data_IF_521619109649
#
_entry.id   IF_521619109649
#
_cell.length_a   1.000
_cell.length_b   1.000
_cell.length_c   1.000
_cell.angle_alpha   90.00
_cell.angle_beta   90.00
_cell.angle_gamma   90.00
#
_symmetry.space_group_name_H-M   'P 1'
#
loop_
_entity.id
_entity.type
_entity.pdbx_description
1 polymer ?
#
# COMPACT_ATOMS: atom_id res chain seq x y z
N UNK A 1 -4.49 -27.49 4.48
CA UNK A 1 -5.12 -26.22 3.79
C UNK A 1 -4.26 -25.56 2.46
N UNK A 2 -4.98 -25.50 1.31
CA UNK A 2 -4.42 -24.85 -0.02
C UNK A 2 -2.68 -23.74 0.13
N UNK A 3 -1.46 -24.51 0.19
CA UNK A 3 -0.52 -23.57 0.51
C UNK A 3 -1.05 -21.84 0.47
N UNK A 4 -1.62 -21.25 -0.50
CA UNK A 4 -1.39 -19.80 -0.82
C UNK A 4 -2.35 -19.13 0.31
N UNK A 5 -3.24 -20.24 0.40
CA UNK A 5 -4.58 -19.65 1.39
C UNK A 5 -3.94 -19.70 2.98
N UNK A 6 -2.83 -20.71 3.28
CA UNK A 6 -1.81 -20.80 4.65
C UNK A 6 -1.09 -19.58 4.56
N UNK A 7 -0.30 -19.73 3.56
CA UNK A 7 0.30 -18.10 3.78
C UNK A 7 -0.20 -16.73 4.07
N UNK A 8 -1.47 -16.75 3.21
CA UNK A 8 -2.18 -15.35 3.27
C UNK A 8 -2.72 -15.18 4.78
N UNK A 9 -3.11 -16.42 5.47
CA UNK A 9 -3.45 -16.70 6.80
C UNK A 9 -2.09 -16.09 7.81
N UNK A 10 -1.39 -15.76 7.43
CA UNK A 10 0.16 -16.78 8.12
C UNK A 10 0.93 -15.56 8.17
N UNK A 11 0.92 -14.42 7.28
CA UNK A 11 0.98 -13.49 6.74
C UNK A 11 0.98 -11.80 7.89
N UNK A 12 2.03 -11.45 8.22
CA UNK A 12 1.91 -10.39 9.12
C UNK A 12 2.63 -9.12 8.89
N UNK A 13 2.79 -8.23 9.16
CA UNK A 13 3.85 -7.06 9.12
C UNK A 13 5.04 -7.26 9.89
N UNK A 14 6.57 -7.53 8.90
CA UNK A 14 7.64 -7.05 9.68
C UNK A 14 8.31 -6.22 9.69
N UNK A 15 8.85 -5.73 10.82
CA UNK A 15 9.61 -4.60 11.30
C UNK A 15 11.28 -4.42 12.03
N UNK A 16 11.14 -5.96 11.92
CA UNK A 16 12.80 -6.07 12.95
C UNK A 16 12.95 -7.16 11.71
N UNK A 17 14.16 -7.38 10.87
CA UNK A 17 14.86 -8.08 10.31
C UNK A 17 16.04 -8.83 10.67
N UNK A 18 16.46 -9.76 9.86
CA UNK A 18 18.20 -10.14 10.48
C UNK A 18 19.13 -9.32 9.47
N UNK A 19 20.07 -9.10 10.07
CA UNK A 19 21.20 -8.82 9.24
C UNK A 19 21.91 -10.05 7.94
N UNK A 20 20.75 -9.61 7.48
CA UNK A 20 20.91 -10.61 5.99
C UNK A 20 19.97 -9.87 4.28
N UNK A 21 21.02 -9.74 3.77
CA UNK A 21 20.77 -8.70 2.49
C UNK A 21 20.11 -9.98 1.59
N UNK A 22 18.82 -9.74 1.20
CA UNK A 22 17.99 -10.19 -0.46
C UNK A 22 18.91 -10.26 -1.29
N UNK A 23 19.27 -11.61 -1.85
CA UNK A 23 20.14 -11.85 -3.10
C UNK A 23 19.13 -11.10 -4.49
N UNK A 24 19.93 -10.47 -5.38
CA UNK A 24 19.40 -9.82 -6.33
C UNK A 24 18.05 -10.58 -7.17
N UNK A 25 18.55 -12.62 -7.50
CA UNK A 25 17.73 -13.50 -7.83
C UNK A 25 16.07 -13.16 -7.19
N UNK A 26 16.12 -13.53 -5.85
CA UNK A 26 14.93 -13.21 -4.65
C UNK A 26 14.26 -11.74 -5.42
N UNK A 27 14.95 -10.85 -5.54
CA UNK A 27 14.45 -9.45 -5.20
C UNK A 27 13.45 -9.73 -6.56
N UNK A 28 14.17 -10.13 -8.15
CA UNK A 28 14.12 -9.76 -9.32
C UNK A 28 12.50 -11.20 -9.87
N UNK A 29 12.53 -12.43 -9.23
CA UNK A 29 11.52 -12.95 -8.97
C UNK A 29 9.97 -12.40 -8.17
N UNK A 30 10.38 -11.96 -7.42
CA UNK A 30 9.67 -10.61 -6.63
C UNK A 30 8.50 -9.93 -7.44
N UNK A 31 9.94 -9.02 -8.09
CA UNK A 31 9.56 -7.84 -9.49
C UNK A 31 8.50 -8.65 -10.46
N UNK A 32 9.37 -9.76 -10.97
CA UNK A 32 8.79 -10.60 -12.10
C UNK A 32 7.22 -10.84 -11.72
N UNK A 33 6.90 -10.93 -10.70
CA UNK A 33 5.32 -11.47 -10.03
C UNK A 33 4.62 -10.48 -9.81
N UNK A 34 5.30 -9.48 -9.97
CA UNK A 34 4.46 -8.07 -9.43
C UNK A 34 4.15 -7.52 -10.75
N UNK A 35 5.15 -7.46 -12.29
CA UNK A 35 4.37 -7.52 -13.61
C UNK A 35 3.34 -8.38 -13.63
N UNK A 36 2.71 -9.11 -12.67
CA UNK A 36 1.93 -10.43 -13.53
C UNK A 36 0.84 -9.56 -12.91
N UNK A 37 0.88 -8.77 -12.26
CA UNK A 37 -0.53 -8.35 -11.39
C UNK A 37 -1.56 -8.10 -12.41
N UNK A 38 -2.65 -8.14 -11.64
CA UNK A 38 -4.14 -7.42 -12.65
C UNK A 38 -4.09 -5.37 -12.87
N UNK A 39 -4.30 -5.27 -14.27
CA UNK A 39 -4.21 -3.97 -13.96
C UNK A 39 -5.36 -3.55 -15.00
N UNK A 40 -5.71 -2.42 -14.80
CA UNK A 40 -6.98 -1.66 -15.43
C UNK A 40 -6.67 -1.53 -16.88
N UNK A 41 -7.68 -2.16 -17.74
CA UNK A 41 -7.04 -1.86 -19.35
C UNK A 41 -5.67 -2.89 -19.92
N UNK A 42 -4.98 -3.25 -18.81
CA UNK A 42 -3.74 -3.53 -19.38
C UNK A 42 -2.73 -2.11 -19.16
N UNK A 43 -3.23 -1.67 -18.51
CA UNK A 43 -2.15 0.30 -18.65
C UNK A 43 -0.95 0.33 -17.98
N UNK A 44 -1.05 -1.04 -16.55
CA UNK A 44 -0.01 -0.72 -16.08
C UNK A 44 0.52 1.08 -15.30
N UNK A 45 -0.85 1.44 -14.37
CA UNK A 45 -0.92 2.48 -13.86
C UNK A 45 -0.12 2.78 -12.54
N UNK A 46 1.09 2.21 -12.84
CA UNK A 46 2.05 2.18 -11.65
C UNK A 46 3.46 2.20 -11.90
N UNK A 47 4.30 2.46 -11.36
CA UNK A 47 5.79 2.95 -11.07
C UNK A 47 5.85 2.01 -10.25
N UNK A 48 7.57 1.64 -9.94
CA UNK A 48 8.27 1.14 -9.00
C UNK A 48 9.51 1.65 -8.77
N UNK A 49 9.53 1.99 -7.59
CA UNK A 49 11.14 2.43 -7.14
C UNK A 49 12.31 1.73 -6.11
N UNK A 50 12.78 1.50 -6.66
CA UNK A 50 13.45 1.11 -5.60
C UNK A 50 14.73 1.60 -4.48
N UNK A 51 14.46 1.40 -3.73
CA UNK A 51 15.65 2.89 -2.43
C UNK A 51 16.75 2.19 -1.93
N UNK A 52 17.81 2.39 -2.61
CA UNK A 52 19.13 1.76 -2.14
C UNK A 52 19.89 2.71 -1.46
N UNK A 53 19.61 3.59 -2.06
CA UNK A 53 20.26 5.09 -1.31
C UNK A 53 20.29 5.12 0.18
N UNK A 54 21.10 4.72 1.39
CA UNK A 54 20.83 4.86 2.91
C UNK A 54 20.34 6.48 3.25
N UNK A 55 20.77 7.49 2.68
CA UNK A 55 20.48 8.81 2.67
C UNK A 55 18.90 8.88 2.62
N UNK A 56 18.73 8.64 1.24
CA UNK A 56 16.75 8.61 1.30
C UNK A 56 16.19 7.60 1.80
N UNK A 57 16.69 6.34 2.25
CA UNK A 57 16.00 5.46 3.66
C UNK A 57 15.98 6.27 4.80
N UNK A 58 17.07 7.12 5.52
CA UNK A 58 16.63 7.79 6.48
C UNK A 58 15.88 8.88 6.54
N UNK A 59 15.73 9.58 5.32
CA UNK A 59 15.00 10.74 5.17
C UNK A 59 13.35 10.21 4.92
N UNK A 60 13.03 9.01 4.24
CA UNK A 60 11.64 8.24 4.23
C UNK A 60 11.64 7.97 6.08
N UNK A 61 12.39 6.95 6.54
CA UNK A 61 12.20 7.03 7.93
C UNK A 61 11.47 8.08 8.91
N UNK A 62 12.00 9.07 8.39
CA UNK A 62 11.73 10.39 8.86
C UNK A 62 10.45 11.13 8.54
N UNK A 63 10.09 10.64 7.00
CA UNK A 63 8.68 11.42 6.43
C UNK A 63 7.57 10.48 6.79
N UNK A 64 8.17 9.51 7.10
CA UNK A 64 6.98 8.34 7.36
C UNK A 64 6.62 7.93 8.95
N UNK A 65 6.56 9.23 9.81
CA UNK A 65 6.31 9.22 11.27
C UNK A 65 7.45 8.84 12.06
N UNK A 66 8.70 9.18 11.57
CA UNK A 66 10.00 8.72 12.38
C UNK A 66 9.99 7.38 12.74
N UNK A 67 10.14 6.32 11.62
CA UNK A 67 9.33 4.53 11.65
C UNK A 67 11.26 4.27 11.27
N UNK A 68 12.08 4.15 12.11
CA UNK A 68 13.77 3.83 11.75
C UNK A 68 13.29 2.19 11.08
N UNK A 69 12.61 1.24 11.31
CA UNK A 69 12.57 -0.01 10.70
C UNK A 69 12.75 0.54 9.17
N UNK A 70 12.42 1.52 8.38
CA UNK A 70 12.32 1.29 7.08
C UNK A 70 13.95 1.91 7.08
N UNK A 71 14.42 2.29 7.56
CA UNK A 71 16.26 3.08 6.85
C UNK A 71 16.62 1.52 7.51
N UNK A 72 16.66 0.88 8.24
CA UNK A 72 17.47 -0.58 8.61
C UNK A 72 16.61 -1.50 7.63
N UNK A 73 15.44 -1.54 6.55
CA UNK A 73 15.34 -2.53 5.76
C UNK A 73 15.93 -2.80 4.98
N UNK A 74 16.40 -3.66 5.00
CA UNK A 74 17.22 -4.62 3.69
C UNK A 74 16.90 -4.38 2.08
N UNK A 75 15.65 -4.08 1.82
CA UNK A 75 15.48 -3.89 0.41
C UNK A 75 14.15 -3.09 0.58
N UNK A 76 13.62 -1.63 0.09
CA UNK A 76 12.82 -0.84 0.37
C UNK A 76 12.35 -0.52 -1.04
N UNK A 77 11.15 -0.29 -1.25
CA UNK A 77 10.38 -0.52 -2.20
C UNK A 77 9.19 0.62 -2.34
N UNK A 78 9.64 2.01 -3.20
CA UNK A 78 7.81 2.73 -3.36
C UNK A 78 7.00 1.73 -4.45
N UNK A 79 5.86 2.00 -4.81
CA UNK A 79 4.96 1.59 -5.64
C UNK A 79 4.36 3.28 -5.40
N UNK A 80 4.08 3.62 -6.54
CA UNK A 80 3.37 4.80 -7.49
C UNK A 80 2.46 4.86 -8.15
N UNK A 81 1.58 5.21 -7.60
CA UNK A 81 0.22 5.79 -9.08
C UNK A 81 0.91 6.50 -10.02
N UNK A 82 0.84 5.90 -11.00
CA UNK A 82 1.68 6.83 -11.88
C UNK A 82 0.64 6.64 -13.82
N UNK A 83 0.29 7.99 -13.90
CA UNK A 83 -0.28 8.14 -15.16
C UNK A 83 0.04 9.18 -16.09
N UNK A 84 1.36 9.62 -15.49
CA UNK A 84 2.41 10.86 -16.34
C UNK A 84 3.07 9.85 -17.43
N UNK A 85 3.22 8.42 -17.22
CA UNK A 85 3.76 7.73 -18.55
C UNK A 85 2.95 7.64 -20.12
N UNK A 86 1.55 7.76 -19.07
CA UNK A 86 0.34 7.20 -20.38
C UNK A 86 -0.02 8.94 -21.06
N UNK A 87 0.10 9.99 -20.12
CA UNK A 87 0.01 11.52 -20.49
C UNK A 87 0.62 11.92 -21.94
N UNK A 88 2.35 11.48 -21.10
CA UNK A 88 3.30 11.43 -21.93
C UNK A 88 3.09 10.87 -23.47
N UNK A 89 2.53 9.50 -23.51
CA UNK A 89 2.85 9.00 -24.61
C UNK A 89 1.46 9.63 -25.15
N UNK A 90 0.51 9.97 -25.22
CA UNK A 90 -0.36 10.44 -25.58
C UNK A 90 0.22 11.92 -26.12
N UNK A 91 0.61 12.45 -25.51
CA UNK A 91 1.06 13.97 -26.13
C UNK A 91 2.17 13.42 -27.24
N UNK A 92 2.98 12.48 -27.15
CA UNK A 92 4.00 11.93 -28.08
C UNK A 92 3.45 11.47 -29.51
N UNK A 93 2.20 10.63 -28.99
CA UNK A 93 1.59 10.28 -30.70
C UNK A 93 0.33 11.15 -31.00
N UNK A 94 0.80 12.45 -30.47
CA UNK A 94 -0.03 13.28 -31.74
C UNK A 94 -1.58 13.26 -31.34
N UNK A 95 -1.83 13.30 -29.61
CA UNK A 95 -3.39 12.87 -29.47
C UNK A 95 -3.43 14.29 -29.67
N UNK A 96 -2.83 15.48 -29.23
CA UNK A 96 -3.15 16.95 -28.22
C UNK A 96 -3.31 17.19 -30.06
N UNK A 97 -2.83 17.04 -31.38
CA UNK A 97 -2.85 17.63 -32.57
C UNK A 97 -4.72 17.03 -32.96
N UNK A 98 -4.65 15.41 -32.78
CA UNK A 98 -6.24 15.30 -33.20
C UNK A 98 -7.03 15.51 -32.26
N UNK A 99 -7.29 15.95 -31.16
CA UNK A 99 -8.01 16.62 -30.52
C UNK A 99 -8.18 18.14 -30.91
N UNK A 100 -7.16 18.71 -30.81
CA UNK A 100 -7.14 20.18 -31.57
C UNK A 100 -7.99 20.25 -32.99
N UNK A 101 -7.84 19.57 -33.51
CA UNK A 101 -8.91 19.41 -35.36
C UNK A 101 -10.11 19.20 -34.93
N UNK A 102 -10.36 18.51 -34.06
CA UNK A 102 -11.74 17.78 -33.31
C UNK A 102 -12.38 19.17 -32.40
N UNK A 103 -11.34 20.32 -32.14
CA UNK A 103 -11.91 21.39 -31.65
C UNK A 103 -12.14 21.35 -29.95
N UNK A 104 -11.27 20.27 -29.78
CA UNK A 104 -11.14 20.37 -28.48
C UNK A 104 -9.95 20.43 -27.75
N UNK A 105 -9.83 19.83 -26.14
CA UNK A 105 -8.48 20.24 -25.88
C UNK A 105 -7.81 18.58 -25.39
N UNK A 106 -6.65 18.18 -25.47
CA UNK A 106 -6.53 16.64 -24.58
C UNK A 106 -6.60 17.29 -23.33
N UNK A 107 -7.35 16.03 -22.74
CA UNK A 107 -7.64 15.67 -21.61
C UNK A 107 -6.71 15.50 -20.61
N UNK A 108 -6.36 16.07 -19.56
CA UNK A 108 -5.76 16.11 -18.12
C UNK A 108 -5.64 14.67 -16.87
N UNK A 109 -5.11 14.77 -16.89
CA UNK A 109 -5.38 13.46 -15.71
C UNK A 109 -6.26 13.63 -14.45
N UNK A 110 -7.51 13.45 -14.02
CA UNK A 110 -8.51 13.97 -13.25
C UNK A 110 -7.98 12.83 -11.56
N UNK A 111 -9.22 13.08 -10.71
CA UNK A 111 -9.19 12.18 -9.92
C UNK A 111 -9.50 10.80 -9.79
N UNK A 112 -10.50 10.48 -10.88
CA UNK A 112 -10.57 8.84 -11.65
C UNK A 112 -9.92 8.89 -11.94
N UNK A 113 -8.69 9.20 -12.35
CA UNK A 113 -7.50 8.57 -13.35
C UNK A 113 -6.39 8.33 -12.41
N UNK A 114 -6.72 9.26 -11.11
CA UNK A 114 -5.74 9.08 -10.01
C UNK A 114 -5.99 8.05 -8.54
N UNK A 115 -7.28 7.46 -9.13
CA UNK A 115 -7.85 6.57 -7.73
C UNK A 115 -7.53 5.27 -8.82
N UNK A 116 -7.87 5.20 -9.96
CA UNK A 116 -7.24 3.87 -11.00
C UNK A 116 -5.90 3.57 -10.76
N UNK A 117 -5.01 4.81 -11.02
CA UNK A 117 -3.44 4.46 -11.00
C UNK A 117 -3.42 3.83 -9.25
N UNK A 118 -3.98 4.87 -8.10
CA UNK A 118 -3.61 3.99 -7.22
C UNK A 118 -4.03 2.45 -6.80
N UNK A 119 -5.30 2.25 -7.31
CA UNK A 119 -5.65 1.16 -7.10
C UNK A 119 -4.53 -0.05 -7.85
N UNK A 120 -4.45 0.24 -8.95
CA UNK A 120 -3.42 -0.28 -9.97
C UNK A 120 -1.82 -0.73 -8.55
N UNK A 121 -1.47 0.43 -8.26
CA UNK A 121 -0.53 0.31 -7.61
C UNK A 121 -0.33 -0.42 -6.14
N UNK A 122 -1.78 -0.43 -5.48
CA UNK A 122 -1.87 -1.57 -4.38
C UNK A 122 -1.81 -2.80 -4.75
N UNK A 123 -2.43 -3.43 -6.22
CA UNK A 123 -2.30 -4.73 -6.77
C UNK A 123 -1.17 -5.19 -6.78
N UNK A 124 -0.86 -4.34 -7.77
CA UNK A 124 0.90 -4.94 -7.60
C UNK A 124 1.88 -4.72 -6.39
N UNK A 125 1.85 -4.16 -5.34
CA UNK A 125 2.23 -4.35 -4.27
C UNK A 125 1.77 -5.16 -3.25
N UNK A 126 0.61 -5.70 -3.31
CA UNK A 126 0.31 -6.78 -3.03
C UNK A 126 0.27 -8.11 -3.29
N UNK A 127 1.01 -8.14 -4.77
CA UNK A 127 1.09 -9.55 -5.33
C UNK A 127 2.76 -9.49 -4.76
N UNK A 128 3.67 -8.10 -5.06
CA UNK A 128 5.10 -8.64 -4.66
C UNK A 128 5.01 -9.23 -3.07
N UNK A 129 3.95 -8.90 -2.16
CA UNK A 129 3.99 -9.13 -0.61
C UNK A 129 3.66 -10.58 -0.69
N UNK A 130 2.94 -11.00 -2.22
CA UNK A 130 2.64 -12.49 -1.56
C UNK A 130 4.03 -12.96 -2.24
N UNK A 131 4.36 -12.59 -3.11
CA UNK A 131 5.71 -13.24 -3.83
C UNK A 131 6.96 -13.32 -2.40
N UNK A 132 7.21 -12.47 -1.90
CA UNK A 132 8.24 -12.59 -1.01
C UNK A 132 7.78 -12.89 0.03
N UNK A 133 6.59 -13.45 0.60
CA UNK A 133 5.92 -14.39 1.82
C UNK A 133 6.68 -15.84 1.32
N UNK A 134 6.30 -16.14 0.34
CA UNK A 134 6.84 -17.50 -0.31
C UNK A 134 8.19 -17.93 -0.51
N UNK A 135 8.64 -17.18 -0.40
CA UNK A 135 10.53 -16.96 -0.28
C UNK A 135 10.74 -16.75 0.98
N UNK A 136 9.98 -16.72 2.17
CA UNK A 136 10.27 -16.75 3.76
C UNK A 136 10.31 -15.26 3.77
N UNK A 137 10.40 -13.92 3.03
CA UNK A 137 10.59 -12.54 2.74
C UNK A 137 9.54 -12.00 3.78
N UNK A 138 9.76 -11.61 4.80
CA UNK A 138 8.97 -10.70 5.50
C UNK A 138 8.47 -9.11 4.80
N UNK A 139 7.25 -8.32 5.01
CA UNK A 139 7.30 -7.21 4.36
C UNK A 139 6.50 -6.22 5.20
N UNK A 140 6.58 -5.26 5.52
CA UNK A 140 5.38 -4.07 6.03
C UNK A 140 4.93 -2.85 4.99
N UNK A 141 4.11 -2.90 4.79
CA UNK A 141 3.70 -1.75 4.38
C UNK A 141 3.59 -0.03 5.45
N UNK A 142 3.89 0.75 4.57
CA UNK A 142 4.03 2.19 5.45
C UNK A 142 3.22 3.26 4.44
N UNK A 143 1.52 3.38 4.83
CA UNK A 143 0.83 4.16 4.16
C UNK A 143 1.05 5.54 5.07
N UNK A 144 2.13 6.52 5.75
CA UNK A 144 2.19 7.76 6.07
C UNK A 144 3.26 8.01 4.96
N UNK A 145 4.03 7.37 3.80
CA UNK A 145 4.63 7.69 2.93
C UNK A 145 3.68 9.13 1.88
N UNK A 146 2.31 8.67 2.20
CA UNK A 146 1.25 9.53 1.56
C UNK A 146 1.31 11.06 2.34
N UNK A 147 1.25 11.43 3.99
CA UNK A 147 1.03 12.51 4.90
C UNK A 147 2.02 13.26 4.10
N UNK A 148 3.14 12.91 4.03
CA UNK A 148 4.30 14.01 3.07
C UNK A 148 4.29 14.23 1.83
N UNK A 149 3.43 13.94 0.94
CA UNK A 149 3.87 13.53 -0.18
C UNK A 149 4.50 14.31 -1.14
N UNK A 150 4.25 15.52 -0.74
CA UNK A 150 5.22 16.69 -2.08
C UNK A 150 6.55 16.24 -1.46
N UNK A 151 6.90 16.14 -0.44
CA UNK A 151 8.35 16.31 -0.02
C UNK A 151 8.87 15.03 -0.55
N UNK A 152 8.29 14.20 -0.13
CA UNK A 152 8.27 12.38 -0.92
C UNK A 152 8.55 12.78 -2.87
N UNK A 153 7.80 13.33 -3.10
CA UNK A 153 8.18 13.28 -4.72
C UNK A 153 9.16 14.59 -4.52
N UNK A 154 9.70 15.26 -4.06
CA UNK A 154 10.33 16.02 -4.05
C UNK A 154 12.33 15.23 -4.16
N UNK A 155 11.87 14.35 -2.86
CA UNK A 155 13.15 13.41 -2.36
C UNK A 155 13.39 12.82 -3.89
N UNK A 156 12.16 12.23 -4.14
CA UNK A 156 12.21 11.11 -4.93
C UNK A 156 12.28 11.27 -6.81
N UNK A 157 12.20 12.79 -7.22
CA UNK A 157 12.27 13.10 -8.19
C UNK A 157 11.17 12.28 -9.08
N UNK A 158 8.98 12.55 -8.24
CA UNK A 158 8.25 12.44 -8.88
C UNK A 158 7.75 12.99 -9.45
N UNK A 159 7.41 12.90 -10.79
CA UNK A 159 6.67 13.91 -11.93
C UNK A 159 4.82 14.19 -11.47
N UNK A 160 4.47 15.37 -12.12
CA UNK A 160 2.88 16.27 -11.34
C UNK A 160 2.24 14.62 -11.30
N UNK A 161 1.84 13.95 -12.67
CA UNK A 161 1.17 12.95 -12.20
C UNK A 161 1.80 11.53 -12.12
N UNK A 162 2.65 11.58 -10.87
CA UNK A 162 3.11 10.30 -10.30
C UNK A 162 2.67 10.88 -8.61
N UNK A 163 2.07 9.74 -8.09
CA UNK A 163 1.59 10.00 -6.76
C UNK A 163 2.37 8.54 -5.52
N UNK A 164 3.22 8.90 -5.08
CA UNK A 164 3.74 7.79 -3.45
C UNK A 164 2.32 7.47 -2.61
N UNK A 165 2.37 6.00 -3.34
CA UNK A 165 1.17 5.52 -2.75
C UNK A 165 1.43 4.78 -1.20
N UNK A 166 2.26 3.73 -1.53
CA UNK A 166 2.54 3.05 -0.69
C UNK A 166 4.49 2.33 -0.69
N UNK A 167 4.59 2.46 0.35
CA UNK A 167 6.30 2.39 0.67
C UNK A 167 5.93 0.83 1.37
N UNK A 168 7.15 -0.21 0.89
CA UNK A 168 7.20 -1.66 0.81
C UNK A 168 8.83 -1.23 1.69
N UNK A 169 8.70 -1.69 3.16
CA UNK A 169 9.94 -2.33 3.68
C UNK A 169 10.05 -3.58 3.25
N UNK A 170 11.47 -4.58 2.97
CA UNK A 170 11.67 -6.04 2.84
C UNK A 170 12.34 -6.84 3.09
N UNK A 171 12.83 -7.68 4.45
CA UNK A 171 13.74 -8.55 4.81
C UNK A 171 13.36 -9.73 5.54
N UNK A 172 14.28 -10.03 5.57
CA UNK A 172 14.23 -11.73 6.54
C UNK A 172 13.84 -11.67 8.08
N UNK A 173 12.88 -12.12 8.48
CA UNK A 173 12.05 -12.22 9.88
C UNK A 173 13.37 -12.33 10.79
N UNK A 174 13.50 -11.36 11.92
CA UNK A 174 14.52 -11.29 12.80
C UNK A 174 13.86 -12.61 14.22
N UNK A 175 14.11 -13.17 15.04
CA UNK A 175 13.83 -13.87 15.96
C UNK A 175 12.88 -12.80 16.85
N UNK A 176 12.58 -11.37 17.09
CA UNK A 176 12.26 -10.42 17.91
C UNK A 176 10.54 -10.56 16.95
N UNK A 177 10.26 -11.33 15.55
CA UNK A 177 9.08 -11.21 14.79
C UNK A 177 8.61 -12.60 15.30
N UNK A 178 9.50 -13.48 15.63
CA UNK A 178 8.80 -15.04 16.04
C UNK A 178 7.99 -14.81 17.68
N UNK A 179 6.72 -15.35 16.87
CA UNK A 179 5.87 -15.42 18.34
C UNK A 179 5.09 -14.09 18.55
N UNK A 180 5.22 -13.34 17.75
CA UNK A 180 4.25 -12.27 17.71
C UNK A 180 2.88 -12.57 17.33
N UNK A 181 1.72 -12.18 17.97
CA UNK A 181 0.43 -12.55 17.76
C UNK A 181 0.43 -11.75 16.66
N UNK A 182 -0.42 -12.21 15.64
CA UNK A 182 -0.90 -11.71 14.58
C UNK A 182 -2.34 -10.69 15.17
N UNK A 183 -2.04 -9.41 14.43
CA UNK A 183 -2.91 -8.36 15.13
C UNK A 183 -4.98 -8.68 14.28
N UNK A 184 -5.77 -8.71 15.51
CA UNK A 184 -6.77 -8.53 15.12
C UNK A 184 -7.69 -8.26 14.06
N UNK A 185 -8.56 -9.15 13.50
CA UNK A 185 -9.47 -8.54 12.42
C UNK A 185 -10.99 -8.42 12.94
N UNK A 186 -12.05 -7.57 12.41
CA UNK A 186 -13.49 -7.57 12.12
C UNK A 186 -13.75 -8.43 12.08
N UNK A 187 -15.16 -9.09 12.39
CA UNK A 187 -15.70 -9.99 12.09
C UNK A 187 -15.82 -10.17 10.76
N UNK A 188 -16.25 -11.03 10.09
CA UNK A 188 -16.75 -10.87 8.82
C UNK A 188 -17.71 -10.14 8.52
N UNK A 189 -18.86 -10.55 9.47
CA UNK A 189 -20.35 -9.89 9.74
C UNK A 189 -20.16 -8.19 9.77
N UNK A 190 -19.29 -7.49 9.92
CA UNK A 190 -19.25 -6.46 10.06
C UNK A 190 -18.38 -5.94 8.67
N UNK A 191 -17.95 -6.75 7.73
CA UNK A 191 -16.92 -5.63 6.46
C UNK A 191 -17.73 -6.71 5.49
N UNK A 192 -18.52 -7.45 5.68
CA UNK A 192 -18.82 -8.93 4.08
C UNK A 192 -20.47 -8.80 4.07
N UNK A 193 -21.11 -7.83 3.47
CA UNK A 193 -22.28 -8.05 3.25
C UNK A 193 -22.93 -8.11 1.62
N UNK A 194 -24.39 -9.57 1.82
CA UNK A 194 -24.38 -9.46 0.46
C UNK A 194 -25.68 -8.40 -0.39
N UNK A 195 -25.45 -8.25 -1.08
CA UNK A 195 -26.51 -7.45 -2.21
C UNK A 195 -26.09 -6.00 -1.82
N UNK A 196 -26.30 -5.57 -0.22
CA UNK A 196 -26.47 -4.18 -0.24
C UNK A 196 -25.09 -4.12 1.02
N UNK A 197 -25.08 -2.74 1.03
CA UNK A 197 -24.06 -1.81 2.06
C UNK A 197 -24.91 -1.87 3.15
N UNK A 198 -24.16 -2.30 4.75
CA UNK A 198 -25.37 -2.09 5.92
C UNK A 198 -24.48 -0.78 6.80
N UNK A 199 -24.85 -0.04 6.54
CA UNK A 199 -24.46 1.31 7.92
C UNK A 199 -24.20 0.24 9.25
N UNK A 200 -23.38 0.30 10.18
CA UNK A 200 -23.28 0.40 11.17
C UNK A 200 -24.19 1.26 11.90
N UNK A 201 -25.22 0.50 12.67
CA UNK A 201 -25.99 1.48 13.69
C UNK A 201 -25.63 1.34 14.95
N UNK A 202 -25.65 2.29 15.90
CA UNK A 202 -25.05 2.05 17.24
C UNK A 202 -26.61 1.74 17.98
N UNK A 203 -26.92 0.44 18.32
CA UNK A 203 -27.85 -0.41 18.91
C UNK A 203 -27.95 0.46 20.41
N UNK A 204 -28.45 1.47 20.95
CA UNK A 204 -28.63 1.80 22.28
C UNK A 204 -29.92 0.69 23.12
N UNK A 205 -28.93 -0.48 23.46
CA UNK A 205 -29.92 -1.55 23.91
C UNK A 205 -28.81 -2.50 24.41
N UNK A 206 -29.57 -3.56 24.97
CA UNK A 206 -29.10 -5.00 25.57
C UNK A 206 -29.97 -6.10 24.29
N UNK A 207 -29.09 -6.98 24.05
CA UNK A 207 -29.14 -7.96 23.30
C UNK A 207 -30.51 -8.87 24.41
N UNK A 208 -31.27 -9.61 23.21
CA UNK A 208 -32.15 -10.53 23.69
C UNK A 208 -31.72 -11.35 25.15
N UNK A 209 -30.88 -11.07 25.55
CA UNK A 209 -30.72 -11.98 26.68
C UNK A 209 -30.49 -10.67 28.11
N UNK A 210 -30.33 -9.35 27.67
CA UNK A 210 -29.74 -8.65 28.80
C UNK A 210 -28.37 -8.40 28.65
N UNK A 211 -27.66 -8.67 28.26
CA UNK A 211 -26.67 -8.29 28.30
C UNK A 211 -26.26 -6.97 27.41
N UNK A 212 -25.03 -6.27 27.82
CA UNK A 212 -24.70 -4.94 27.16
C UNK A 212 -24.47 -5.22 25.80
N UNK A 213 -24.61 -4.98 25.18
CA UNK A 213 -24.11 -4.97 23.35
C UNK A 213 -22.63 -4.57 23.84
N UNK A 214 -21.91 -5.73 23.44
CA UNK A 214 -20.42 -5.08 23.36
C UNK A 214 -20.23 -4.26 22.17
N UNK A 215 -19.84 -2.63 22.48
CA UNK A 215 -19.28 -1.55 21.81
C UNK A 215 -18.25 -2.50 20.77
N UNK A 216 -17.95 -2.51 19.56
CA UNK A 216 -17.39 -3.00 18.36
C UNK A 216 -16.22 -2.62 18.47
N UNK A 217 -15.55 -3.50 19.41
CA UNK A 217 -13.89 -3.12 19.98
C UNK A 217 -12.74 -3.35 18.68
N UNK A 218 -13.08 -2.32 17.90
CA UNK A 218 -12.19 -2.67 16.63
C UNK A 218 -10.55 -2.63 17.51
N UNK A 219 -9.54 -2.90 16.72
CA UNK A 219 -8.50 -3.21 17.37
C UNK A 219 -7.96 -2.18 17.28
N UNK A 220 -7.86 -0.87 16.79
CA UNK A 220 -7.58 0.59 16.95
C UNK A 220 -8.23 1.74 17.47
N UNK A 221 -9.63 1.29 18.14
CA UNK A 221 -10.12 2.38 18.41
C UNK A 221 -9.97 2.83 19.47
N UNK A 222 -9.23 2.40 20.76
CA UNK A 222 -8.24 2.80 21.59
C UNK A 222 -6.93 3.79 21.27
N UNK A 223 -6.57 3.00 20.36
CA UNK A 223 -5.07 3.89 19.59
C UNK A 223 -6.01 5.02 19.45
N UNK A 224 -6.49 5.27 18.02
CA UNK A 224 -7.46 6.40 17.89
C UNK A 224 -8.07 6.94 18.48
N UNK A 225 -8.48 6.98 19.71
CA UNK A 225 -9.27 7.99 20.75
C UNK A 225 -8.17 8.43 21.85
N UNK A 226 -6.78 8.49 21.50
CA UNK A 226 -5.52 8.17 22.52
C UNK A 226 -4.87 9.34 21.56
N UNK A 227 -4.58 9.28 20.21
CA UNK A 227 -3.83 10.28 19.18
C UNK A 227 -4.53 11.81 19.44
N UNK A 228 -3.27 12.54 19.73
CA UNK A 228 -4.11 14.19 19.68
C UNK A 228 -3.99 14.59 18.39
N UNK A 229 -5.67 15.08 17.72
CA UNK A 229 -5.36 15.41 16.89
C UNK A 229 -7.26 14.58 15.80
N UNK A 230 -7.17 13.52 16.35
CA UNK A 230 -8.02 12.03 15.49
C UNK A 230 -9.44 12.90 15.30
N UNK A 231 -9.70 14.52 16.15
CA UNK A 231 -10.78 15.01 15.75
C UNK A 231 -11.30 15.95 14.33
N UNK A 232 -9.84 15.04 13.50
CA UNK A 232 -10.11 16.21 12.35
C UNK A 232 -10.25 15.14 10.85
N UNK A 233 -11.27 14.24 10.73
CA UNK A 233 -11.30 14.07 9.35
C UNK A 233 -13.45 14.09 9.17
#
# INVERSE_FOLDING_TARGET
>A
MNPVIELLLQRRSVRAYEDRTLVQEAKDQILEATLRAPTAGNLMLYSIVEISDQRSKDDLARLCDNQPFIACAPWVVLFAADYQRWHDLFAWSGVEETCRQAGEAMRNPEVGDLLLACADALIAAQTAVIAAESLGIGSCYIGDIMENCERTRDLLGLTPYVFPICLLCFGYPDARQAGKERSSRFERKFICFENKYRRLIRRAGRDDRGTPTRVIQGPQVDRWCRQPGAARL
#
